data_IF_985282818479
#
_entry.id   IF_985282818479
#
_cell.length_a   1.000
_cell.length_b   1.000
_cell.length_c   1.000
_cell.angle_alpha   90.00
_cell.angle_beta   90.00
_cell.angle_gamma   90.00
#
_symmetry.space_group_name_H-M   'P 1'
#
loop_
_entity.id
_entity.type
_entity.pdbx_description
1 polymer ?
#
# COMPACT_ATOMS: atom_id res chain seq x y z
N UNK A 1 15.54 3.30 -28.86
CA UNK A 1 13.44 3.20 -29.39
C UNK A 1 13.42 1.98 -28.29
N UNK A 2 13.63 2.04 -26.60
CA UNK A 2 12.87 1.13 -26.21
C UNK A 2 12.37 1.45 -24.59
N UNK A 3 12.15 2.68 -24.89
CA UNK A 3 12.04 3.30 -23.51
C UNK A 3 9.98 3.73 -23.24
N UNK A 4 9.21 3.09 -23.76
CA UNK A 4 7.76 3.35 -23.92
C UNK A 4 6.55 2.22 -23.19
N UNK A 5 7.42 1.14 -23.39
CA UNK A 5 6.69 -0.55 -22.67
C UNK A 5 6.80 0.06 -21.01
N UNK A 6 6.79 0.31 -20.36
CA UNK A 6 6.93 0.29 -19.24
C UNK A 6 5.39 1.16 -18.21
N UNK A 7 4.92 1.40 -18.72
CA UNK A 7 3.41 2.42 -18.44
C UNK A 7 2.34 1.31 -17.35
N UNK A 8 2.86 0.17 -17.45
CA UNK A 8 1.89 -0.51 -16.59
C UNK A 8 2.67 -1.20 -15.19
N UNK A 9 3.71 -1.09 -14.75
CA UNK A 9 4.13 -1.57 -13.64
C UNK A 9 4.03 -0.51 -12.91
N UNK A 10 3.61 -1.17 -11.60
CA UNK A 10 4.26 -0.61 -10.13
C UNK A 10 5.32 -0.71 -9.36
N UNK A 11 6.24 -1.10 -10.62
CA UNK A 11 7.94 -1.54 -10.11
C UNK A 11 8.63 -0.81 -9.52
N UNK A 12 8.63 0.04 -9.96
CA UNK A 12 9.38 1.53 -9.22
C UNK A 12 8.83 2.53 -8.43
N UNK A 13 8.84 2.49 -7.47
CA UNK A 13 7.95 3.58 -6.75
C UNK A 13 9.29 4.99 -6.69
N UNK A 14 10.51 4.52 -6.60
CA UNK A 14 11.38 5.45 -6.33
C UNK A 14 11.20 6.51 -8.11
N UNK A 15 10.77 5.55 -8.97
CA UNK A 15 10.44 6.47 -10.00
C UNK A 15 9.46 7.03 -10.49
N UNK A 16 8.61 7.41 -9.06
CA UNK A 16 7.47 8.17 -9.42
C UNK A 16 7.58 9.46 -9.35
N UNK A 17 9.09 9.92 -9.26
CA UNK A 17 9.68 11.36 -9.07
C UNK A 17 9.77 11.61 -10.41
N UNK A 18 9.22 10.52 -11.70
CA UNK A 18 10.00 10.80 -12.88
C UNK A 18 9.17 10.88 -13.76
N UNK A 19 7.80 9.76 -14.18
CA UNK A 19 6.70 9.67 -14.86
C UNK A 19 5.43 9.99 -14.30
N UNK A 20 4.39 10.07 -13.40
CA UNK A 20 2.86 10.22 -13.22
C UNK A 20 2.73 10.71 -11.54
N UNK A 21 3.14 11.28 -11.07
CA UNK A 21 2.98 11.90 -9.90
C UNK A 21 1.39 12.18 -9.46
N UNK A 22 0.87 12.85 -10.20
CA UNK A 22 -0.58 13.53 -10.53
C UNK A 22 -1.65 11.85 -10.77
N UNK A 23 -1.51 11.29 -11.46
CA UNK A 23 -2.30 9.89 -11.73
C UNK A 23 -1.83 9.14 -10.28
N UNK A 24 -1.28 8.73 -9.87
CA UNK A 24 -0.88 8.62 -8.51
C UNK A 24 -1.68 8.68 -7.50
N UNK A 25 -1.06 10.28 -7.39
CA UNK A 25 -2.01 11.00 -6.25
C UNK A 25 -3.82 10.61 -6.88
N UNK A 26 -4.22 11.04 -8.12
CA UNK A 26 -5.92 10.49 -8.41
C UNK A 26 -5.79 9.20 -7.84
N UNK A 27 -5.28 8.26 -7.68
CA UNK A 27 -5.50 6.50 -7.70
C UNK A 27 -5.80 6.59 -6.17
N UNK A 28 -4.64 7.43 -5.38
CA UNK A 28 -4.68 7.15 -4.21
C UNK A 28 -5.79 7.80 -3.23
N UNK A 29 -6.59 8.92 -3.93
CA UNK A 29 -7.85 9.78 -3.90
C UNK A 29 -8.51 8.84 -3.51
N UNK A 30 -8.88 8.30 -4.93
CA UNK A 30 -9.98 7.01 -5.14
C UNK A 30 -10.27 5.63 -3.72
N UNK A 31 -9.17 5.69 -3.89
CA UNK A 31 -8.68 4.43 -2.71
C UNK A 31 -9.39 5.02 -1.52
N UNK A 32 -9.05 6.22 -1.21
CA UNK A 32 -9.70 6.45 0.22
C UNK A 32 -11.36 7.01 0.04
N UNK A 33 -11.72 6.99 -0.66
CA UNK A 33 -13.12 6.99 -0.98
C UNK A 33 -14.03 5.64 -0.17
N UNK A 34 -13.14 4.80 -0.55
CA UNK A 34 -14.04 3.42 -0.84
C UNK A 34 -14.03 2.97 0.79
N UNK A 35 -15.34 3.04 1.63
CA UNK A 35 -15.29 2.36 2.84
C UNK A 35 -14.94 1.29 3.87
N UNK A 36 -13.93 0.43 2.54
CA UNK A 36 -13.21 -0.73 2.69
C UNK A 36 -11.78 -0.07 3.65
N UNK A 37 -11.22 1.24 2.56
CA UNK A 37 -10.05 1.64 3.33
C UNK A 37 -9.99 2.40 4.36
N UNK A 38 -11.23 3.47 4.41
CA UNK A 38 -11.41 3.78 5.74
C UNK A 38 -11.77 2.84 6.92
N UNK A 39 -12.27 1.98 6.92
CA UNK A 39 -12.22 0.71 7.81
C UNK A 39 -11.02 0.10 9.01
N UNK A 40 -10.20 -0.04 7.30
CA UNK A 40 -9.24 -0.95 7.65
C UNK A 40 -7.90 -0.25 8.08
N UNK A 41 -8.02 1.21 8.10
CA UNK A 41 -7.01 2.16 8.14
C UNK A 41 -7.64 2.26 9.62
N UNK A 42 -8.44 2.65 10.47
CA UNK A 42 -9.06 3.19 11.61
C UNK A 42 -8.39 1.54 12.17
N UNK A 43 -8.61 0.60 11.97
CA UNK A 43 -8.01 -1.07 12.46
C UNK A 43 -6.71 -0.32 12.85
N UNK A 44 -5.86 -0.36 11.80
CA UNK A 44 -4.29 0.09 12.13
C UNK A 44 -4.11 1.41 12.19
N UNK A 45 -4.68 1.84 12.79
CA UNK A 45 -4.55 2.91 13.79
C UNK A 45 -5.00 2.58 15.10
N UNK A 46 -5.79 2.05 15.49
CA UNK A 46 -6.51 1.46 17.18
C UNK A 46 -5.11 0.35 17.44
N UNK A 47 -4.20 -0.60 16.57
CA UNK A 47 -3.25 -1.24 16.78
C UNK A 47 -1.99 -0.64 16.97
N UNK A 48 -1.58 0.19 16.14
CA UNK A 48 -0.59 1.09 16.34
C UNK A 48 -0.93 2.22 18.05
N UNK A 49 -1.59 1.60 18.71
CA UNK A 49 -2.17 2.59 20.00
C UNK A 49 -2.07 4.14 19.66
N UNK A 50 -2.77 4.24 18.23
CA UNK A 50 -2.77 5.82 18.14
C UNK A 50 -3.67 6.51 19.74
N UNK A 51 -3.39 7.65 19.56
CA UNK A 51 -4.46 8.38 20.70
C UNK A 51 -3.94 9.30 21.26
N UNK A 52 -4.21 10.46 22.18
CA UNK A 52 -3.59 11.50 22.71
C UNK A 52 -2.22 11.66 23.39
N UNK A 53 -0.98 12.43 22.93
CA UNK A 53 0.07 12.85 23.45
C UNK A 53 1.22 11.84 22.68
N UNK A 54 0.69 10.78 21.97
CA UNK A 54 1.50 10.02 21.28
C UNK A 54 2.17 10.98 20.11
N UNK A 55 3.47 9.92 20.49
CA UNK A 55 4.52 10.73 19.01
C UNK A 55 4.38 9.18 17.84
N UNK A 56 4.17 8.99 17.05
CA UNK A 56 3.88 8.22 15.91
C UNK A 56 4.41 8.62 14.69
N UNK A 57 5.07 7.57 14.08
CA UNK A 57 5.55 7.79 13.13
C UNK A 57 4.61 6.41 11.58
N UNK A 58 4.14 7.24 10.58
CA UNK A 58 3.67 6.37 9.22
C UNK A 58 4.95 6.44 8.33
N UNK A 59 5.43 5.26 8.07
CA UNK A 59 7.07 5.12 6.55
C UNK A 59 6.06 4.48 5.75
N UNK A 60 6.44 5.44 4.45
CA UNK A 60 5.71 5.52 2.78
C UNK A 60 4.23 5.93 3.25
N UNK A 61 4.40 7.09 3.74
CA UNK A 61 3.46 8.37 3.77
C UNK A 61 2.73 8.87 2.99
N UNK A 62 3.13 8.85 1.72
CA UNK A 62 2.79 8.88 0.43
C UNK A 62 2.62 10.50 0.34
N UNK A 63 1.43 11.21 -0.04
CA UNK A 63 0.74 12.64 -0.02
C UNK A 63 0.37 13.06 1.52
N UNK A 64 0.72 12.08 2.63
CA UNK A 64 0.31 12.26 3.85
C UNK A 64 -1.18 11.98 4.20
N UNK A 65 -2.17 11.65 3.93
CA UNK A 65 -3.64 12.06 4.25
C UNK A 65 -3.52 11.27 5.99
N UNK A 66 -3.31 10.16 5.34
CA UNK A 66 -3.10 8.98 6.79
C UNK A 66 -2.38 9.51 8.18
N UNK A 67 -1.19 10.49 7.44
CA UNK A 67 0.09 11.16 8.81
C UNK A 67 -0.97 12.06 9.47
N UNK A 68 -1.81 13.01 8.00
CA UNK A 68 -3.08 14.18 8.81
C UNK A 68 -4.14 13.43 9.92
N UNK A 69 -4.59 12.23 9.58
CA UNK A 69 -5.69 11.39 10.45
C UNK A 69 -5.39 11.36 11.98
N UNK A 70 -3.86 10.70 11.40
CA UNK A 70 -3.21 10.11 12.72
C UNK A 70 -3.02 11.47 13.91
N UNK A 71 -2.89 12.50 12.90
CA UNK A 71 -2.64 13.67 13.72
C UNK A 71 -3.36 14.63 14.32
N UNK A 72 -4.61 13.92 14.11
CA UNK A 72 -6.12 14.11 14.63
C UNK A 72 -6.27 13.50 15.94
N UNK A 73 -5.84 12.42 16.06
CA UNK A 73 -5.78 11.34 16.91
C UNK A 73 -4.91 11.56 18.19
N UNK A 74 -3.94 12.22 17.55
CA UNK A 74 -2.75 12.74 18.89
C UNK A 74 -3.20 13.74 19.62
N UNK A 75 -3.80 14.63 18.88
CA UNK A 75 -4.01 16.05 19.12
C UNK A 75 -2.95 16.87 19.92
N UNK A 76 -2.74 17.90 20.60
CA UNK A 76 -1.91 18.93 20.22
C UNK A 76 -0.89 18.47 21.12
N UNK A 77 -0.67 18.01 21.91
CA UNK A 77 0.21 17.28 23.10
C UNK A 77 1.24 16.07 22.23
N UNK A 78 0.60 15.21 21.25
CA UNK A 78 1.19 14.60 20.65
C UNK A 78 1.80 15.18 19.17
N UNK A 79 2.65 14.22 18.16
CA UNK A 79 3.28 14.61 17.06
C UNK A 79 3.06 13.17 16.00
N UNK A 80 3.21 13.38 14.86
CA UNK A 80 3.08 12.36 13.88
C UNK A 80 4.19 12.78 12.67
N UNK A 81 4.91 12.20 12.49
CA UNK A 81 5.97 12.33 11.07
C UNK A 81 5.69 11.31 10.49
N UNK A 82 5.64 11.41 8.70
CA UNK A 82 5.22 10.82 8.00
C UNK A 82 6.89 10.92 7.19
N UNK A 83 7.18 10.07 6.52
CA UNK A 83 8.33 9.25 5.89
C UNK A 83 7.96 8.69 4.53
N UNK A 84 8.48 9.70 3.40
CA UNK A 84 8.64 8.46 2.38
C UNK A 84 9.52 8.87 1.27
N UNK A 85 9.91 8.15 0.59
CA UNK A 85 11.23 8.07 -0.55
C UNK A 85 11.36 8.98 -1.78
N UNK A 86 9.55 9.54 -2.28
CA UNK A 86 9.68 10.37 -2.60
C UNK A 86 10.04 11.79 -2.46
N UNK A 87 10.49 12.47 -3.35
CA UNK A 87 10.32 14.02 -3.19
C UNK A 87 9.01 14.17 -3.51
N UNK A 88 8.42 14.29 -4.63
CA UNK A 88 7.24 14.59 -5.05
C UNK A 88 5.71 14.56 -4.20
N UNK A 89 6.02 12.83 -3.72
CA UNK A 89 5.02 12.63 -2.41
C UNK A 89 5.55 14.00 -0.91
N UNK A 90 6.39 14.11 -0.63
CA UNK A 90 6.89 14.81 1.04
C UNK A 90 6.43 16.28 0.32
N UNK A 91 6.51 17.12 -1.07
CA UNK A 91 6.21 18.09 -1.47
C UNK A 91 4.69 18.36 -1.27
N UNK A 92 4.16 17.30 -1.69
CA UNK A 92 2.58 17.03 -1.89
C UNK A 92 2.16 17.06 -0.27
N UNK A 93 2.26 16.55 0.58
CA UNK A 93 2.11 16.22 1.81
C UNK A 93 2.48 17.50 2.44
N UNK A 94 3.63 18.19 2.20
CA UNK A 94 3.58 19.28 2.89
C UNK A 94 2.53 20.12 2.49
N UNK A 95 2.32 20.63 0.93
CA UNK A 95 1.29 21.55 0.33
C UNK A 95 -0.54 21.42 1.41
N UNK A 96 -0.44 20.09 0.87
CA UNK A 96 -1.91 19.62 1.61
C UNK A 96 -1.99 19.89 2.65
N UNK A 97 -1.28 19.59 3.32
CA UNK A 97 -1.13 19.55 4.93
C UNK A 97 -0.63 20.22 5.74
N UNK A 98 -0.30 21.86 5.47
CA UNK A 98 0.43 22.99 5.76
C UNK A 98 -0.24 23.62 7.05
N UNK A 99 -1.39 22.88 7.92
CA UNK A 99 -2.29 23.40 9.17
C UNK A 99 -0.98 23.78 10.16
N UNK A 100 -0.99 25.27 10.60
CA UNK A 100 0.23 25.49 11.63
C UNK A 100 -0.01 24.90 13.28
N UNK A 101 -1.30 24.25 13.23
CA UNK A 101 -2.00 23.86 15.04
C UNK A 101 -1.91 22.46 14.67
N UNK A 102 -1.02 21.77 14.10
CA UNK A 102 -1.08 20.20 13.76
C UNK A 102 0.55 19.93 14.04
N UNK A 103 1.08 19.21 15.06
CA UNK A 103 2.08 18.57 14.98
C UNK A 103 2.37 17.54 13.98
N UNK A 104 2.13 17.92 12.58
CA UNK A 104 2.67 17.00 11.74
C UNK A 104 3.81 17.61 10.67
N UNK A 105 4.99 16.27 10.81
CA UNK A 105 5.59 16.43 9.60
C UNK A 105 6.13 15.66 8.97
N UNK A 106 6.76 16.40 7.42
CA UNK A 106 7.31 14.98 6.31
C UNK A 106 8.71 15.10 6.26
N UNK A 107 9.19 13.88 6.36
CA UNK A 107 10.10 13.88 5.81
C UNK A 107 11.16 13.05 5.04
N UNK A 108 11.98 13.22 4.22
CA UNK A 108 12.02 12.36 3.04
C UNK A 108 13.63 11.39 3.63
N UNK A 109 12.67 9.93 3.36
CA UNK A 109 13.73 9.48 3.59
C UNK A 109 13.49 8.07 3.45
N UNK A 110 14.33 6.62 2.71
CA UNK A 110 13.89 5.47 2.83
C UNK A 110 13.42 4.57 3.78
N UNK A 111 12.86 3.76 3.96
CA UNK A 111 11.92 2.93 4.90
C UNK A 111 13.11 2.16 5.64
N UNK A 112 14.40 1.56 4.66
CA UNK A 112 15.23 1.30 5.93
C UNK A 112 16.61 1.78 6.64
N UNK A 113 16.05 3.28 6.48
CA UNK A 113 16.97 4.19 6.83
C UNK A 113 16.62 5.74 7.39
N UNK A 114 15.91 5.58 8.26
CA UNK A 114 15.63 6.86 8.85
C UNK A 114 16.15 7.54 9.69
N UNK A 115 16.11 9.07 9.73
CA UNK A 115 16.84 10.09 10.26
C UNK A 115 16.41 10.67 11.44
N UNK A 116 16.08 9.44 12.13
CA UNK A 116 15.95 9.52 13.99
C UNK A 116 16.46 8.50 14.74
N UNK A 117 16.87 9.30 15.76
CA UNK A 117 17.09 7.88 16.94
C UNK A 117 16.40 6.62 17.36
N UNK A 118 17.06 5.69 17.83
CA UNK A 118 16.21 4.84 18.39
C UNK A 118 15.30 4.96 18.98
N UNK A 119 14.52 4.10 19.71
CA UNK A 119 13.19 4.07 20.49
C UNK A 119 12.37 5.94 20.65
N UNK A 120 12.32 6.24 19.24
CA UNK A 120 11.57 7.84 18.97
C UNK A 120 9.99 7.80 19.35
N UNK A 121 9.76 6.69 18.35
CA UNK A 121 8.54 6.77 18.59
C UNK A 121 7.26 5.44 19.29
N UNK A 122 6.21 5.98 19.69
CA UNK A 122 5.10 5.22 20.43
C UNK A 122 4.62 4.25 20.07
N UNK A 123 4.11 4.13 18.40
CA UNK A 123 3.99 3.42 17.19
C UNK A 123 4.28 3.47 16.17
N UNK A 124 4.62 2.56 15.47
CA UNK A 124 4.93 2.86 13.33
C UNK A 124 4.06 1.99 12.51
N UNK A 125 3.30 3.01 11.68
CA UNK A 125 2.97 2.37 10.81
C UNK A 125 3.33 2.20 9.44
N UNK A 126 2.94 1.25 8.40
CA UNK A 126 2.87 1.29 7.37
C UNK A 126 1.83 0.77 6.53
N UNK A 127 1.65 1.35 5.31
CA UNK A 127 0.39 1.00 4.80
C UNK A 127 1.09 0.64 2.78
N UNK A 128 0.51 -0.23 2.47
CA UNK A 128 1.19 -0.14 1.02
C UNK A 128 2.63 -0.30 0.81
N UNK A 129 3.19 -0.72 1.09
CA UNK A 129 4.60 -0.31 1.24
C UNK A 129 5.51 -1.37 1.17
N UNK A 130 5.48 -2.75 1.36
CA UNK A 130 6.14 -4.18 1.39
C UNK A 130 6.26 -4.56 0.26
N UNK A 131 4.71 -4.24 -0.85
CA UNK A 131 5.02 -5.13 -2.19
C UNK A 131 6.25 -3.96 -3.12
N UNK A 132 6.80 -3.22 -2.68
CA UNK A 132 7.38 -2.05 -3.34
C UNK A 132 8.82 -2.56 -3.28
N UNK A 133 8.95 -2.80 -1.48
CA UNK A 133 10.28 -2.91 -1.48
C UNK A 133 11.20 -4.35 -1.79
N UNK A 134 12.63 -3.84 -2.44
CA UNK A 134 13.50 -5.09 -2.27
C UNK A 134 13.81 -5.77 -1.04
N UNK A 135 13.87 -4.94 -0.46
CA UNK A 135 14.11 -5.65 1.60
C UNK A 135 13.55 -5.94 2.56
N UNK A 136 12.28 -5.95 2.45
CA UNK A 136 11.35 -5.95 3.37
C UNK A 136 12.20 -5.79 4.67
N UNK A 137 12.60 -7.38 4.83
CA UNK A 137 13.22 -7.42 6.16
C UNK A 137 14.01 -6.48 6.94
N UNK A 138 15.05 -5.68 6.10
CA UNK A 138 15.57 -4.05 6.47
C UNK A 138 14.73 -3.13 6.63
N UNK A 139 13.44 -2.77 6.06
CA UNK A 139 12.54 -1.90 6.58
C UNK A 139 11.83 -2.26 7.63
N UNK A 140 11.76 -3.70 8.25
CA UNK A 140 11.00 -3.80 9.14
C UNK A 140 12.11 -3.99 10.41
N UNK A 141 13.46 -4.23 10.37
CA UNK A 141 14.19 -4.31 11.27
C UNK A 141 14.57 -2.33 11.69
N UNK A 142 14.11 -1.56 10.65
CA UNK A 142 14.04 -0.05 10.79
C UNK A 142 13.08 0.65 11.73
N UNK A 143 11.66 -0.06 11.16
CA UNK A 143 10.89 -0.03 12.20
C UNK A 143 10.91 -0.04 13.69
N UNK A 144 11.20 -1.06 13.88
CA UNK A 144 11.45 -1.92 14.99
C UNK A 144 12.46 -1.00 15.63
N UNK A 145 13.49 -0.71 15.50
CA UNK A 145 14.62 0.31 16.00
C UNK A 145 13.97 1.43 16.56
N UNK A 146 13.01 2.28 15.92
CA UNK A 146 12.73 3.49 16.28
C UNK A 146 11.60 3.31 16.84
N UNK A 147 10.90 2.51 16.90
CA UNK A 147 9.96 1.97 18.27
C UNK A 147 10.38 2.22 19.71
N UNK A 148 10.14 2.74 20.54
CA UNK A 148 9.95 2.25 21.76
C UNK A 148 9.70 1.14 22.04
N UNK A 149 10.81 0.83 23.89
CA UNK A 149 10.16 -0.79 23.68
C UNK A 149 8.62 -0.70 24.45
N UNK A 150 8.06 -1.72 24.28
CA UNK A 150 6.55 -1.55 24.78
C UNK A 150 5.64 -1.50 23.27
N UNK A 151 6.11 -0.28 22.50
CA UNK A 151 5.75 0.59 21.35
C UNK A 151 5.44 -0.22 19.99
N UNK A 152 4.40 -0.26 19.54
CA UNK A 152 3.64 -1.35 18.44
C UNK A 152 4.50 -0.70 17.14
N UNK A 153 4.46 -2.17 15.81
CA UNK A 153 4.43 -1.40 14.25
C UNK A 153 3.51 -2.47 14.16
N UNK A 154 2.77 -1.82 13.17
CA UNK A 154 1.89 -2.11 12.38
C UNK A 154 2.21 -2.06 11.05
N UNK A 155 1.91 -3.28 10.21
CA UNK A 155 1.85 -3.40 8.61
C UNK A 155 0.62 -3.76 7.83
N UNK A 156 0.31 -2.63 7.05
CA UNK A 156 -0.62 -3.38 6.22
C UNK A 156 -0.30 -3.69 5.00
N UNK A 157 -0.43 -4.52 3.99
CA UNK A 157 -0.30 -5.19 2.86
C UNK A 157 -1.30 -5.48 1.77
N UNK A 158 -1.42 -5.28 0.60
CA UNK A 158 -2.64 -6.31 -0.40
C UNK A 158 -1.31 -7.33 -0.86
N UNK A 159 -2.41 -7.98 -0.63
CA UNK A 159 -2.13 -9.53 -0.77
C UNK A 159 -2.11 -9.61 -2.28
N UNK A 160 -0.74 -9.53 -3.64
CA UNK A 160 -1.27 -9.32 -5.12
C UNK A 160 -1.63 -10.90 -5.53
N UNK A 161 -1.19 -11.67 -4.69
CA UNK A 161 -1.31 -12.86 -5.41
C UNK A 161 -3.02 -13.51 -5.02
N UNK A 162 -3.88 -12.95 -4.86
CA UNK A 162 -4.89 -12.89 -4.33
C UNK A 162 -5.84 -12.37 -5.22
N UNK A 163 -5.91 -11.65 -5.69
CA UNK A 163 -6.56 -10.97 -7.17
C UNK A 163 -7.13 -12.11 -7.59
N UNK A 164 -8.77 -11.94 -7.99
CA UNK A 164 -9.40 -12.79 -8.36
C UNK A 164 -10.85 -11.99 -8.96
N UNK A 165 -11.50 -12.54 -10.27
CA UNK A 165 -12.70 -11.86 -10.74
C UNK A 165 -13.32 -13.09 -11.12
N UNK A 166 -14.37 -13.17 -10.95
CA UNK A 166 -15.54 -13.99 -11.79
C UNK A 166 -15.41 -13.97 -13.64
N UNK A 167 -14.88 -14.94 -14.09
CA UNK A 167 -14.95 -15.33 -15.72
C UNK A 167 -15.37 -16.41 -16.26
N UNK A 168 -15.72 -16.37 -17.24
CA UNK A 168 -15.94 -17.70 -18.18
C UNK A 168 -14.80 -17.77 -18.51
N UNK A 169 -13.43 -16.86 -19.18
CA UNK A 169 -12.56 -17.23 -19.49
C UNK A 169 -11.10 -17.86 -18.70
N UNK A 170 -11.25 -19.05 -17.92
CA UNK A 170 -10.67 -19.51 -16.47
C UNK A 170 -9.03 -18.94 -17.04
N UNK A 171 -8.68 -19.91 -18.01
CA UNK A 171 -7.31 -19.69 -18.36
C UNK A 171 -6.56 -18.01 -18.59
N UNK A 172 -7.30 -17.20 -19.22
CA UNK A 172 -7.03 -15.78 -19.53
C UNK A 172 -6.75 -15.08 -18.08
N UNK A 173 -7.78 -15.50 -17.36
CA UNK A 173 -8.18 -15.02 -15.86
C UNK A 173 -6.91 -15.56 -14.61
N UNK A 174 -6.03 -16.38 -15.30
CA UNK A 174 -5.31 -16.73 -14.67
C UNK A 174 -4.00 -16.34 -14.79
N UNK A 175 -4.00 -16.01 -16.72
CA UNK A 175 -2.78 -15.14 -17.18
C UNK A 175 -3.04 -13.37 -16.57
N UNK A 176 -4.45 -13.24 -16.27
CA UNK A 176 -3.92 -11.79 -15.49
C UNK A 176 -4.24 -11.75 -14.09
N UNK A 177 -4.42 -13.00 -13.67
CA UNK A 177 -4.40 -12.68 -11.90
C UNK A 177 -2.77 -12.75 -11.55
N UNK A 178 -2.20 -13.47 -12.67
CA UNK A 178 -0.64 -13.70 -12.48
C UNK A 178 -0.40 -12.31 -12.77
N UNK A 179 -0.55 -11.91 -13.83
CA UNK A 179 0.26 -10.46 -13.88
C UNK A 179 -0.03 -9.44 -12.83
N UNK A 180 -1.14 -9.34 -12.05
CA UNK A 180 -1.64 -9.19 -11.37
C UNK A 180 -0.46 -9.05 -10.15
N UNK A 181 -0.24 -9.79 -10.04
CA UNK A 181 0.53 -10.67 -9.18
C UNK A 181 2.00 -9.87 -9.40
N UNK A 182 2.52 -10.56 -10.29
CA UNK A 182 3.99 -9.50 -11.39
C UNK A 182 4.12 -8.07 -11.36
N UNK A 183 2.86 -7.64 -11.34
CA UNK A 183 2.76 -6.20 -11.24
C UNK A 183 3.81 -5.55 -10.35
N UNK A 184 3.95 -5.81 -9.03
CA UNK A 184 5.01 -4.93 -7.80
C UNK A 184 6.20 -5.82 -7.78
N UNK A 185 7.09 -5.83 -6.93
CA UNK A 185 8.52 -5.88 -6.87
C UNK A 185 8.34 -7.78 -5.82
N UNK A 186 7.57 -7.62 -4.92
CA UNK A 186 7.08 -8.14 -3.58
C UNK A 186 5.83 -8.35 -3.61
N UNK A 187 5.50 -9.89 -4.58
CA UNK A 187 4.07 -9.70 -4.43
C UNK A 187 3.81 -10.63 -3.54
N UNK A 188 4.53 -11.65 -2.84
CA UNK A 188 4.35 -12.24 -1.47
C UNK A 188 4.48 -11.34 0.02
N UNK A 189 4.99 -10.29 -0.31
CA UNK A 189 4.97 -8.94 1.16
C UNK A 189 4.06 -9.33 2.13
N UNK A 190 2.73 -8.99 1.60
CA UNK A 190 1.81 -9.87 2.86
C UNK A 190 1.74 -10.83 3.48
N UNK A 191 1.70 -12.23 2.77
CA UNK A 191 1.70 -13.61 3.51
C UNK A 191 3.24 -13.30 3.91
N UNK A 192 4.71 -13.17 3.92
CA UNK A 192 5.37 -13.13 4.65
C UNK A 192 5.56 -12.48 6.34
N UNK A 193 4.58 -11.08 5.83
CA UNK A 193 5.00 -10.20 7.34
C UNK A 193 4.58 -11.39 8.36
N UNK A 194 4.41 -11.92 8.49
CA UNK A 194 3.88 -12.91 10.21
C UNK A 194 5.12 -13.31 10.98
N UNK A 195 5.99 -14.33 9.84
CA UNK A 195 7.66 -14.67 10.17
C UNK A 195 8.81 -13.34 10.15
N UNK A 196 8.09 -12.29 9.08
CA UNK A 196 8.90 -11.50 9.59
C UNK A 196 9.35 -10.61 10.79
N UNK A 197 7.95 -10.60 11.09
CA UNK A 197 7.57 -9.71 12.71
C UNK A 197 8.45 -10.94 14.00
N UNK A 198 8.35 -12.44 13.61
CA UNK A 198 8.45 -12.71 14.53
C UNK A 198 10.02 -13.02 14.49
N UNK A 199 10.54 -13.30 13.32
CA UNK A 199 12.06 -13.01 12.41
C UNK A 199 12.67 -11.67 13.42
N UNK A 200 11.87 -10.59 13.35
CA UNK A 200 12.09 -9.32 14.03
C UNK A 200 12.35 -9.20 15.40
N UNK A 201 11.77 -10.40 16.01
CA UNK A 201 12.00 -10.64 17.53
C UNK A 201 10.56 -9.05 18.19
N UNK A 202 9.68 -9.27 17.42
CA UNK A 202 8.30 -8.76 17.64
C UNK A 202 7.29 -10.00 18.62
N UNK A 203 6.70 -9.20 19.84
CA UNK A 203 6.01 -10.24 20.63
C UNK A 203 4.58 -9.45 20.11
N UNK A 204 3.48 -10.87 20.59
CA UNK A 204 2.09 -10.56 20.55
C UNK A 204 1.65 -10.54 19.14
N UNK A 205 2.53 -10.72 18.21
CA UNK A 205 2.25 -11.08 16.83
C UNK A 205 0.95 -11.30 16.43
N UNK A 206 -0.58 -10.28 16.02
CA UNK A 206 -1.47 -10.69 15.87
C UNK A 206 -1.64 -10.86 14.21
N UNK A 207 -2.56 -11.78 13.76
CA UNK A 207 -2.76 -10.92 12.19
C UNK A 207 -4.30 -10.97 11.77
N UNK A 208 -4.52 -9.88 11.00
CA UNK A 208 -5.65 -9.51 10.62
C UNK A 208 -5.93 -9.87 8.72
N UNK A 209 -6.77 -10.69 8.33
CA UNK A 209 -7.25 -10.81 6.73
C UNK A 209 -8.26 -10.21 6.47
N UNK A 210 -8.35 -9.05 5.35
CA UNK A 210 -9.73 -8.29 5.24
C UNK A 210 -9.78 -8.72 3.48
N UNK A 211 -10.76 -8.89 2.70
CA UNK A 211 -11.22 -8.92 1.57
C UNK A 211 -11.84 -7.69 1.05
N UNK A 212 -11.02 -6.80 0.66
CA UNK A 212 -11.88 -5.47 -0.70
C UNK A 212 -12.69 -6.39 -1.71
N UNK A 213 -14.03 -6.74 -1.37
CA UNK A 213 -14.42 -7.56 -2.71
C UNK A 213 -15.44 -6.40 -3.65
N UNK A 214 -15.71 -6.23 -4.12
CA UNK A 214 -16.21 -5.29 -5.11
C UNK A 214 -17.24 -5.99 -6.65
N UNK A 215 -18.37 -5.56 -6.58
CA UNK A 215 -19.27 -5.33 -7.95
C UNK A 215 -19.35 -4.36 -8.66
N UNK A 216 -18.66 -3.38 -8.50
CA UNK A 216 -18.12 -2.56 -9.94
C UNK A 216 -16.85 -2.92 -9.95
N UNK A 217 -16.23 -2.70 -11.09
CA UNK A 217 -14.82 -2.84 -11.52
C UNK A 217 -14.09 -1.61 -11.78
N UNK A 218 -14.82 -0.84 -11.64
CA UNK A 218 -13.97 1.14 -11.50
C UNK A 218 -13.20 1.03 -10.93
N UNK A 219 -13.29 0.78 -9.48
CA UNK A 219 -12.38 0.66 -8.57
C UNK A 219 -10.71 -0.33 -8.97
N UNK A 220 -11.32 -1.43 -9.52
CA UNK A 220 -9.92 -2.22 -10.12
C UNK A 220 -9.62 -1.73 -11.19
N UNK A 221 -10.24 -0.85 -12.14
CA UNK A 221 -9.56 -0.38 -13.51
C UNK A 221 -8.70 0.88 -12.90
N UNK A 222 -9.06 2.03 -11.94
CA UNK A 222 -8.56 2.79 -11.43
C UNK A 222 -7.30 2.69 -10.77
N UNK A 223 -7.38 1.79 -9.68
CA UNK A 223 -6.43 1.66 -8.69
C UNK A 223 -5.43 0.74 -8.93
N UNK A 224 -6.19 -0.90 -9.62
CA UNK A 224 -5.02 -1.67 -10.20
C UNK A 224 -3.94 -1.45 -11.49
N UNK A 225 -4.80 -0.39 -11.93
CA UNK A 225 -4.56 -0.30 -13.80
C UNK A 225 -4.98 -1.25 -14.51
N UNK A 226 -5.94 -2.53 -14.69
CA UNK A 226 -6.29 -3.20 -14.80
C UNK A 226 -5.68 -4.07 -16.61
N UNK A 227 -6.14 -3.17 -16.78
CA UNK A 227 -5.90 -2.84 -18.45
C UNK A 227 -4.55 -3.20 -19.04
N UNK A 228 -3.71 -1.87 -18.39
CA UNK A 228 -2.28 -1.72 -18.35
C UNK A 228 -1.81 -2.93 -18.31
N UNK A 229 -2.09 -3.69 -17.33
CA UNK A 229 -1.46 -5.28 -16.94
C UNK A 229 -1.84 -6.22 -18.03
N UNK A 230 -3.04 -6.11 -18.55
CA UNK A 230 -3.34 -7.00 -19.59
C UNK A 230 -2.10 -6.61 -20.87
N UNK A 231 -2.41 -5.18 -21.02
CA UNK A 231 -1.63 -4.33 -22.20
C UNK A 231 -0.06 -4.82 -21.93
N UNK A 232 0.57 -4.91 -20.95
CA UNK A 232 2.49 -5.19 -20.58
C UNK A 232 2.06 -6.82 -20.86
N UNK A 233 1.12 -7.88 -20.39
CA UNK A 233 1.05 -9.18 -20.86
C UNK A 233 1.07 -9.37 -22.31
N UNK A 234 0.92 -8.59 -23.47
CA UNK A 234 0.72 -8.91 -24.40
C UNK A 234 1.78 -8.53 -24.94
N UNK A 235 2.37 -7.59 -24.55
CA UNK A 235 3.68 -6.58 -25.01
C UNK A 235 5.09 -7.83 -24.46
N UNK A 236 4.69 -8.17 -23.59
CA UNK A 236 5.63 -9.45 -22.90
C UNK A 236 5.53 -11.13 -23.64
N UNK A 237 4.23 -10.76 -24.69
CA UNK A 237 4.18 -12.42 -25.19
C UNK A 237 3.63 -13.84 -24.53
N UNK A 238 3.30 -13.20 -23.48
CA UNK A 238 2.37 -13.82 -22.33
C UNK A 238 0.48 -14.02 -22.57
N UNK A 239 0.35 -12.95 -23.11
CA UNK A 239 -1.28 -12.96 -23.50
C UNK A 239 -0.78 -12.72 -24.96
N UNK A 240 -2.03 -13.20 -25.95
CA UNK A 240 -2.34 -12.93 -27.52
C UNK A 240 -3.34 -11.65 -27.10
N UNK A 241 -3.13 -11.02 -28.24
CA UNK A 241 -4.17 -9.88 -28.71
C UNK A 241 -5.95 -9.98 -28.74
N UNK A 242 -5.90 -10.95 -29.47
CA UNK A 242 -7.15 -12.12 -29.22
C UNK A 242 -7.81 -12.58 -27.91
N UNK A 243 -6.50 -13.08 -27.18
CA UNK A 243 -6.64 -13.08 -25.57
C UNK A 243 -7.24 -11.82 -24.74
N UNK A 244 -6.70 -10.59 -24.86
CA UNK A 244 -6.91 -9.18 -24.37
C UNK A 244 -8.02 -8.66 -24.84
N UNK A 245 -8.69 -9.20 -25.91
CA UNK A 245 -9.65 -8.49 -26.68
C UNK A 245 -10.55 -9.11 -26.19
N UNK A 246 -10.86 -10.96 -25.86
CA UNK A 246 -11.84 -11.73 -25.27
C UNK A 246 -11.87 -10.87 -23.32
N UNK A 247 -11.13 -10.80 -23.07
CA UNK A 247 -10.75 -10.26 -21.78
C UNK A 247 -11.28 -9.19 -21.38
N UNK A 248 -11.46 -7.72 -22.09
CA UNK A 248 -11.83 -6.67 -22.27
C UNK A 248 -13.18 -6.93 -22.63
N UNK A 249 -13.89 -7.74 -23.70
CA UNK A 249 -15.16 -7.71 -24.06
C UNK A 249 -16.16 -8.05 -22.85
N UNK A 250 -15.53 -9.07 -22.13
CA UNK A 250 -16.42 -9.97 -21.10
C UNK A 250 -16.01 -8.89 -19.59
N UNK A 251 -15.00 -8.25 -19.69
CA UNK A 251 -14.95 -7.16 -18.72
C UNK A 251 -16.36 -6.26 -19.04
N UNK A 252 -16.27 -5.91 -19.91
CA UNK A 252 -17.59 -4.61 -20.31
C UNK A 252 -18.57 -5.75 -20.23
N UNK A 253 -18.91 -6.19 -20.74
CA UNK A 253 -20.44 -7.66 -20.50
C UNK A 253 -20.69 -7.85 -19.20
N UNK A 254 -19.53 -8.03 -18.32
CA UNK A 254 -20.07 -8.19 -17.00
C UNK A 254 -20.27 -6.90 -16.08
N UNK A 255 -19.66 -5.74 -16.91
CA UNK A 255 -20.15 -4.54 -15.76
C UNK A 255 -21.06 -3.66 -16.75
N UNK A 256 -22.09 -4.04 -18.12
CA UNK A 256 -22.98 -3.82 -18.59
C UNK A 256 -24.14 -4.49 -17.80
N UNK A 257 -24.13 -5.51 -17.47
CA UNK A 257 -24.99 -6.56 -17.26
C UNK A 257 -24.79 -6.41 -15.49
N UNK A 258 -24.08 -5.53 -14.57
CA UNK A 258 -24.07 -5.47 -13.64
C UNK A 258 -24.12 -6.75 -12.69
N UNK A 259 -23.33 -7.71 -13.40
CA UNK A 259 -22.55 -9.06 -13.00
C UNK A 259 -21.41 -8.86 -12.69
N UNK A 260 -20.59 -8.19 -12.55
CA UNK A 260 -19.03 -7.96 -12.39
C UNK A 260 -19.09 -8.28 -10.97
N UNK A 261 -18.03 -9.05 -10.51
CA UNK A 261 -17.74 -9.62 -9.03
C UNK A 261 -15.84 -9.46 -8.63
N UNK A 262 -15.49 -9.10 -7.86
CA UNK A 262 -14.16 -9.60 -7.96
C UNK A 262 -13.54 -9.05 -6.52
N UNK A 263 -12.35 -9.27 -6.28
CA UNK A 263 -11.76 -9.03 -5.21
C UNK A 263 -9.91 -9.05 -5.02
N UNK A 264 -9.66 -8.71 -4.17
CA UNK A 264 -8.14 -8.66 -3.24
C UNK A 264 -7.88 -8.63 -1.91
N UNK A 265 -7.67 -9.64 -1.02
CA UNK A 265 -7.09 -9.56 0.47
C UNK A 265 -6.01 -8.83 0.49
N UNK A 266 -6.32 -8.01 1.66
CA UNK A 266 -5.41 -6.66 2.63
C UNK A 266 -4.91 -7.81 4.12
N UNK A 267 -3.60 -8.03 4.39
CA UNK A 267 -2.76 -8.38 5.36
C UNK A 267 -2.96 -7.41 6.34
N UNK A 268 -3.25 -7.53 7.81
CA UNK A 268 -2.63 -6.38 8.48
C UNK A 268 -2.01 -7.20 9.93
N UNK A 269 -0.77 -6.80 9.81
CA UNK A 269 -0.07 -7.71 11.00
C UNK A 269 0.13 -6.29 11.77
N UNK A 270 0.21 -7.28 13.01
CA UNK A 270 0.72 -5.90 14.39
C UNK A 270 1.58 -6.87 15.30
N UNK A 271 2.73 -6.00 16.01
CA UNK A 271 3.44 -6.62 17.08
C UNK A 271 3.80 -5.60 17.70
N UNK A 272 4.57 -6.16 19.07
CA UNK A 272 4.87 -5.39 19.90
C UNK A 272 6.13 -5.62 20.16
N UNK A 273 7.07 -4.35 20.50
CA UNK A 273 8.50 -4.22 20.52
C UNK A 273 8.46 -4.39 22.35
N UNK A 274 9.59 -5.78 22.59
CA UNK A 274 10.29 -6.11 23.84
C UNK A 274 10.25 -4.80 24.90
N UNK A 275 9.88 -5.05 26.15
CA UNK A 275 10.38 -3.91 26.91
C UNK A 275 11.89 -4.09 27.46
#
# INVERSE_FOLDING_TARGET
>A
MIMESRKGLLKDFAAVDVADGEDLIGRLDQMQALAFFKRYKQQTFALMGAGPGRHLADIGCGAGDDARLLAGLVGPEGRVTGFDVSTTMIEQARERHSDPGVQLSFVQAPADRLPVDDDSFDGVRTDRLYVHLSDPAAALREAVRTVKPGGRVVVSEPDMASFWTISGLPDIAWKVKRGVAESVNNAPAARNLYYLFRDAGLENVGVSVQTLAVADPTPAEGILNIFGIVDSLVAGGRMTDSEAAAWRAEWEQLKAAGRFFGGLSFFIVAGQKPL
#
